data_IF_323278066237
#
_entry.id   IF_323278066237
#
_cell.length_a   1.000
_cell.length_b   1.000
_cell.length_c   1.000
_cell.angle_alpha   90.00
_cell.angle_beta   90.00
_cell.angle_gamma   90.00
#
_symmetry.space_group_name_H-M   'P 1'
#
loop_
_entity.id
_entity.type
_entity.pdbx_description
1 polymer ?
#
# COMPACT_ATOMS: atom_id res chain seq x y z
N UNK A 1 -14.00 -10.55 21.99
CA UNK A 1 -14.18 -9.87 20.46
C UNK A 1 -12.42 -9.51 20.05
N UNK A 2 -11.58 -10.94 19.17
CA UNK A 2 -10.28 -11.08 18.85
C UNK A 2 -10.53 -10.30 17.70
N UNK A 3 -10.16 -8.62 17.23
CA UNK A 3 -9.69 -7.89 15.85
C UNK A 3 -8.81 -9.05 14.97
N UNK A 4 -9.28 -9.28 13.97
CA UNK A 4 -8.37 -9.78 12.79
C UNK A 4 -7.53 -9.17 12.25
N UNK A 5 -6.19 -8.98 12.55
CA UNK A 5 -5.45 -7.66 12.09
C UNK A 5 -4.66 -7.58 11.08
N UNK A 6 -5.59 -8.91 9.73
CA UNK A 6 -5.21 -9.32 8.87
C UNK A 6 -6.01 -8.24 7.72
N UNK A 7 -5.34 -7.15 7.03
CA UNK A 7 -5.59 -6.85 5.97
C UNK A 7 -5.26 -7.15 4.96
N UNK A 8 -5.93 -7.33 3.89
CA UNK A 8 -5.33 -8.54 2.72
C UNK A 8 -5.35 -7.02 1.74
N UNK A 9 -3.90 -7.37 0.91
CA UNK A 9 -2.95 -6.08 0.59
C UNK A 9 -4.12 -5.98 -1.11
N UNK A 10 -5.15 -6.44 -1.77
CA UNK A 10 -6.23 -6.42 -2.59
C UNK A 10 -6.95 -5.24 -2.00
N UNK A 11 -7.16 -4.75 -0.96
CA UNK A 11 -8.30 -4.02 -0.18
C UNK A 11 -7.66 -2.55 -0.33
N UNK A 12 -6.17 -2.79 -0.17
CA UNK A 12 -5.45 -1.26 -0.78
C UNK A 12 -5.21 -1.19 -1.74
N UNK A 13 -4.57 -1.64 -2.57
CA UNK A 13 -4.14 -1.89 -4.08
C UNK A 13 -5.42 -1.67 -4.73
N UNK A 14 -6.29 -1.95 -4.63
CA UNK A 14 -7.59 -2.63 -5.70
C UNK A 14 -7.06 -3.10 -6.81
N UNK A 15 -5.95 -3.86 -6.25
CA UNK A 15 -5.02 -4.83 -7.64
C UNK A 15 -6.06 -6.68 -7.18
N UNK A 16 -6.24 -7.03 -8.34
CA UNK A 16 -6.41 -8.24 -8.25
C UNK A 16 -4.83 -9.18 -8.38
N UNK A 17 -5.30 -10.42 -7.34
CA UNK A 17 -3.94 -10.86 -7.65
C UNK A 17 -3.50 -11.59 -9.19
N UNK A 18 -2.37 -11.60 -9.28
CA UNK A 18 -1.46 -12.23 -10.62
C UNK A 18 -0.52 -13.10 -9.89
N UNK A 19 -0.33 -13.96 -11.10
CA UNK A 19 1.13 -14.80 -11.12
C UNK A 19 1.21 -15.81 -10.23
N UNK A 20 0.48 -15.98 -9.19
CA UNK A 20 0.03 -16.76 -7.97
C UNK A 20 0.59 -16.47 -6.83
N UNK A 21 0.19 -14.80 -6.71
CA UNK A 21 0.42 -13.89 -6.02
C UNK A 21 1.95 -13.54 -5.67
N UNK A 22 2.95 -13.53 -6.66
CA UNK A 22 4.15 -12.96 -6.90
C UNK A 22 4.47 -11.55 -6.77
N UNK A 23 3.44 -10.85 -7.35
CA UNK A 23 3.56 -9.24 -7.71
C UNK A 23 2.14 -8.45 -6.59
N UNK A 24 2.00 -9.43 -5.53
CA UNK A 24 0.69 -8.49 -4.91
C UNK A 24 1.06 -7.34 -4.66
N UNK A 25 2.37 -7.00 -4.21
CA UNK A 25 3.03 -5.98 -3.02
C UNK A 25 4.02 -5.16 -3.71
N UNK A 26 4.08 -5.22 -5.15
CA UNK A 26 4.77 -4.23 -6.38
C UNK A 26 3.42 -3.76 -6.91
N UNK A 27 3.20 -2.33 -5.53
CA UNK A 27 2.17 -1.61 -6.09
C UNK A 27 2.72 -0.28 -5.32
N UNK A 28 2.73 1.14 -5.80
CA UNK A 28 2.99 2.35 -5.35
C UNK A 28 2.70 2.36 -3.79
N UNK A 29 1.60 2.24 -3.81
CA UNK A 29 0.70 2.71 -2.54
C UNK A 29 1.36 1.60 -1.61
N UNK A 30 1.95 0.75 -1.27
CA UNK A 30 2.59 -0.17 -0.78
C UNK A 30 3.72 0.41 -0.76
N UNK A 31 4.74 0.77 -1.81
CA UNK A 31 6.42 1.11 -2.16
C UNK A 31 6.55 2.69 -1.18
N UNK A 32 5.26 3.47 -1.52
CA UNK A 32 4.92 4.72 -1.09
C UNK A 32 4.86 5.00 0.46
N UNK A 33 4.32 3.97 0.64
CA UNK A 33 4.02 4.11 2.26
C UNK A 33 5.22 3.41 3.00
N UNK A 34 6.21 2.54 2.19
CA UNK A 34 7.66 1.94 2.73
C UNK A 34 8.92 3.40 2.30
N UNK A 35 8.60 3.74 1.44
CA UNK A 35 9.71 5.05 0.96
C UNK A 35 9.46 6.40 1.54
N UNK A 36 8.63 6.74 1.81
CA UNK A 36 8.41 8.17 2.16
C UNK A 36 9.19 8.45 3.03
N UNK A 37 9.97 9.65 3.00
CA UNK A 37 10.78 10.58 3.80
C UNK A 37 9.99 11.05 4.68
N UNK A 38 10.13 11.49 5.95
CA UNK A 38 9.88 12.14 7.20
C UNK A 38 9.78 13.91 6.75
N UNK A 39 9.17 14.11 5.49
CA UNK A 39 9.43 15.35 4.53
C UNK A 39 8.34 15.86 4.36
N UNK A 40 8.40 17.52 4.60
CA UNK A 40 7.03 17.84 4.13
C UNK A 40 6.37 17.76 2.76
N UNK A 41 7.27 17.23 1.68
CA UNK A 41 7.35 17.14 0.09
C UNK A 41 6.82 15.82 0.22
N UNK A 42 7.19 14.51 0.92
CA UNK A 42 6.25 13.45 0.74
C UNK A 42 5.07 13.14 1.60
N UNK A 43 5.12 13.94 2.12
CA UNK A 43 3.77 14.04 2.75
C UNK A 43 2.64 14.42 1.83
N UNK A 44 2.90 15.69 1.28
CA UNK A 44 1.96 16.25 0.37
C UNK A 44 1.79 14.99 -0.52
N UNK A 45 2.87 14.73 -1.44
CA UNK A 45 2.73 13.97 -2.38
C UNK A 45 1.49 12.78 -2.46
N UNK A 46 1.93 11.63 -1.12
CA UNK A 46 1.40 10.79 -0.13
C UNK A 46 -0.28 11.47 -0.20
N UNK A 47 -0.67 12.48 0.16
CA UNK A 47 -2.11 13.08 0.48
C UNK A 47 -2.77 13.57 -0.51
N UNK A 48 -2.20 13.85 -1.97
CA UNK A 48 -2.92 14.06 -3.55
C UNK A 48 -2.40 12.77 -3.79
N UNK A 49 -1.42 11.47 -3.94
CA UNK A 49 -1.61 10.44 -4.57
C UNK A 49 -3.02 9.36 -4.03
N UNK A 50 -3.48 9.41 -3.30
CA UNK A 50 -4.71 8.73 -2.68
C UNK A 50 -6.00 8.93 -3.20
#
# INVERSE_FOLDING_TARGET
MGQDWNIDVSEITHFNEMLGGRVKTLHPAVHGGILARDTAEDRHEMEVST
#
